data_IF_448494989810
#
_entry.id   IF_448494989810
#
_cell.length_a   1.000
_cell.length_b   1.000
_cell.length_c   1.000
_cell.angle_alpha   90.00
_cell.angle_beta   90.00
_cell.angle_gamma   90.00
#
_symmetry.space_group_name_H-M   'P 1'
#
loop_
_entity.id
_entity.type
_entity.pdbx_description
1 polymer ?
#
# COMPACT_ATOMS: atom_id res chain seq x y z
N UNK A 1 -9.46 -1.75 -3.90
CA UNK A 1 -8.22 -3.11 -2.55
C UNK A 1 -8.88 -3.15 -1.20
N UNK A 2 -10.13 -2.03 -0.94
CA UNK A 2 -10.88 -2.53 0.14
C UNK A 2 -11.97 -2.98 -0.49
N UNK A 3 -12.81 -4.47 -0.25
CA UNK A 3 -12.15 -5.09 0.88
C UNK A 3 -11.52 -6.12 1.31
N UNK A 4 -10.63 -6.20 0.83
CA UNK A 4 -9.17 -7.15 0.25
C UNK A 4 -7.92 -6.76 1.70
N UNK A 5 -8.42 -5.58 2.55
CA UNK A 5 -6.97 -5.19 3.15
C UNK A 5 -7.86 -3.49 3.43
N UNK A 6 -7.01 -3.40 4.76
CA UNK A 6 -7.29 -1.94 5.86
C UNK A 6 -5.78 -1.30 5.76
N UNK A 7 -5.90 -0.18 5.02
CA UNK A 7 -5.00 0.88 4.65
C UNK A 7 -4.29 1.52 6.05
N UNK A 8 -3.39 1.13 6.45
CA UNK A 8 -2.54 1.65 7.99
C UNK A 8 -2.15 3.24 7.90
N UNK A 9 -1.15 2.96 6.78
CA UNK A 9 -0.25 3.96 6.59
C UNK A 9 0.21 4.09 4.86
N UNK A 10 -0.08 5.73 4.37
CA UNK A 10 0.53 5.76 3.05
C UNK A 10 1.16 6.93 3.02
N UNK A 11 2.21 7.42 1.76
CA UNK A 11 2.86 8.07 1.64
C UNK A 11 3.04 8.00 0.30
N UNK A 12 2.98 9.25 -0.86
CA UNK A 12 3.38 9.26 -2.06
C UNK A 12 4.05 10.56 -2.22
N UNK A 13 5.31 9.45 -3.09
CA UNK A 13 6.25 10.32 -3.20
C UNK A 13 6.14 11.16 -4.83
N UNK A 14 7.08 12.09 -5.23
CA UNK A 14 7.44 12.34 -6.63
C UNK A 14 7.43 11.07 -7.78
N UNK A 15 8.43 10.29 -7.19
CA UNK A 15 8.92 9.16 -7.81
C UNK A 15 8.72 7.49 -7.55
N UNK A 16 8.23 7.66 -6.35
CA UNK A 16 7.68 6.08 -5.79
C UNK A 16 6.14 6.72 -4.87
N UNK A 17 5.61 5.50 -4.12
CA UNK A 17 4.60 5.41 -3.02
C UNK A 17 4.75 4.31 -2.57
N UNK A 18 4.69 4.28 -0.88
CA UNK A 18 4.60 3.47 -0.06
C UNK A 18 3.19 3.16 0.66
N UNK A 19 2.92 2.11 1.35
CA UNK A 19 1.35 1.50 1.37
C UNK A 19 2.04 0.52 2.86
N UNK A 20 1.53 0.75 4.13
CA UNK A 20 1.01 -0.32 4.68
C UNK A 20 -0.10 -0.92 4.98
N UNK A 21 -0.51 -2.56 4.71
CA UNK A 21 -1.76 -2.55 4.97
C UNK A 21 -2.26 -4.11 5.95
N UNK A 22 -3.17 -4.13 6.37
CA UNK A 22 -3.08 -5.06 6.92
C UNK A 22 -4.09 -5.75 5.64
N UNK A 23 -4.79 -7.14 5.30
CA UNK A 23 -4.30 -7.94 4.75
C UNK A 23 -5.98 -9.00 5.44
N UNK A 24 -7.41 -8.19 5.12
CA UNK A 24 -8.10 -9.50 6.20
C UNK A 24 -8.59 -10.72 5.22
N UNK A 25 -8.02 -10.72 3.87
CA UNK A 25 -8.69 -11.59 2.96
C UNK A 25 -7.75 -11.62 1.59
N UNK A 26 -7.56 -12.66 1.33
CA UNK A 26 -6.58 -12.86 0.24
C UNK A 26 -7.54 -12.83 -1.24
N UNK A 27 -8.56 -13.71 -1.01
CA UNK A 27 -9.29 -14.22 -2.27
C UNK A 27 -10.76 -13.81 -1.40
N UNK A 28 -11.40 -12.75 -2.78
CA UNK A 28 -12.69 -12.62 -2.21
C UNK A 28 -13.68 -13.12 -3.19
N UNK A 29 -15.17 -13.98 -3.30
CA UNK A 29 -16.16 -13.79 -4.42
C UNK A 29 -16.55 -12.84 -5.15
N UNK A 30 -16.62 -12.60 -5.95
CA UNK A 30 -17.11 -11.76 -6.92
C UNK A 30 -18.93 -11.88 -7.42
N UNK A 31 -19.60 -11.67 -6.71
CA UNK A 31 -20.68 -11.04 -6.96
C UNK A 31 -21.12 -10.64 -8.18
N UNK A 32 -22.01 -11.40 -9.02
CA UNK A 32 -22.04 -10.96 -10.52
C UNK A 32 -23.06 -9.68 -10.84
N UNK A 33 -23.52 -9.21 -9.92
CA UNK A 33 -24.40 -7.81 -9.66
C UNK A 33 -23.01 -6.82 -10.73
N UNK A 34 -22.15 -6.79 -10.00
CA UNK A 34 -21.43 -5.47 -10.57
C UNK A 34 -20.39 -5.67 -12.08
N UNK A 35 -21.11 -6.44 -12.84
CA UNK A 35 -21.03 -6.73 -14.04
C UNK A 35 -21.40 -5.59 -14.97
N UNK A 36 -22.62 -4.55 -14.26
CA UNK A 36 -22.97 -3.62 -15.39
C UNK A 36 -22.73 -2.53 -14.30
N UNK A 37 -21.76 -2.08 -14.48
CA UNK A 37 -21.48 -0.09 -14.66
C UNK A 37 -20.03 0.30 -14.79
N UNK A 38 -18.90 -0.43 -15.60
CA UNK A 38 -17.91 0.24 -16.08
C UNK A 38 -17.80 -0.39 -17.76
N UNK A 39 -18.51 0.53 -18.28
CA UNK A 39 -18.60 1.02 -19.90
C UNK A 39 -17.20 1.50 -20.62
N UNK A 40 -16.27 1.58 -19.53
CA UNK A 40 -14.62 2.08 -19.70
C UNK A 40 -13.42 1.11 -19.56
N UNK A 41 -13.79 0.20 -18.90
CA UNK A 41 -12.80 -1.11 -18.40
C UNK A 41 -12.65 -2.40 -19.79
N UNK A 42 -11.96 -1.90 -20.27
CA UNK A 42 -11.52 -3.04 -21.11
C UNK A 42 -11.05 -4.29 -20.30
N UNK A 43 -11.58 -5.41 -21.01
CA UNK A 43 -11.38 -6.31 -20.16
C UNK A 43 -10.09 -6.91 -20.35
N UNK A 44 -9.14 -7.43 -19.46
CA UNK A 44 -8.39 -7.62 -19.06
C UNK A 44 -7.54 -8.60 -19.94
N UNK A 45 -6.91 -8.10 -21.08
CA UNK A 45 -5.86 -9.54 -21.68
C UNK A 45 -4.21 -8.57 -21.28
N UNK A 46 -3.74 -9.03 -19.51
CA UNK A 46 -2.54 -9.34 -19.29
C UNK A 46 -2.06 -10.83 -19.89
N UNK A 47 -1.06 -10.58 -20.68
CA UNK A 47 0.41 -11.74 -20.66
C UNK A 47 0.55 -12.50 -19.63
N UNK A 48 0.23 -13.75 -19.35
CA UNK A 48 1.30 -14.44 -18.54
C UNK A 48 0.24 -14.89 -17.35
N UNK A 49 -0.54 -16.28 -17.98
CA UNK A 49 -0.93 -17.39 -17.58
C UNK A 49 -1.77 -18.55 -18.40
N UNK A 50 -1.54 -18.91 -19.62
CA UNK A 50 -2.58 -19.73 -20.07
C UNK A 50 -2.40 -20.57 -18.89
N UNK A 51 -3.75 -21.31 -18.68
CA UNK A 51 -4.09 -22.48 -17.97
C UNK A 51 -4.08 -22.58 -16.81
N UNK A 52 -5.50 -21.43 -16.46
CA UNK A 52 -6.46 -22.47 -15.10
C UNK A 52 -7.25 -22.76 -15.80
N UNK A 53 -7.64 -23.91 -15.99
CA UNK A 53 -9.46 -24.59 -16.15
C UNK A 53 -10.62 -24.08 -15.54
N UNK A 54 -11.74 -23.57 -16.47
CA UNK A 54 -12.97 -23.60 -15.83
C UNK A 54 -13.75 -24.31 -14.77
N UNK A 55 -13.72 -24.11 -13.82
CA UNK A 55 -14.42 -24.81 -12.33
C UNK A 55 -14.68 -23.85 -11.63
N UNK A 56 -15.47 -23.28 -11.28
CA UNK A 56 -16.43 -22.73 -9.76
C UNK A 56 -16.11 -21.96 -8.79
N UNK A 57 -16.99 -20.72 -9.65
CA UNK A 57 -16.70 -19.38 -8.74
C UNK A 57 -15.53 -18.55 -9.34
N UNK A 58 -15.93 -17.41 -9.84
CA UNK A 58 -15.02 -16.19 -10.31
C UNK A 58 -14.47 -15.50 -8.71
N UNK A 59 -13.65 -15.92 -8.45
CA UNK A 59 -12.97 -15.29 -7.14
C UNK A 59 -11.80 -14.35 -7.41
N UNK A 60 -11.77 -13.09 -7.27
CA UNK A 60 -10.93 -11.81 -7.09
C UNK A 60 -9.52 -12.24 -5.83
N UNK A 61 -8.34 -12.06 -6.36
CA UNK A 61 -7.31 -12.02 -5.16
C UNK A 61 -6.93 -10.33 -4.92
N UNK A 62 -5.99 -10.33 -4.10
CA UNK A 62 -5.73 -8.96 -3.95
C UNK A 62 -4.68 -8.44 -4.54
N UNK A 63 -4.06 -9.47 -4.76
CA UNK A 63 -2.99 -8.92 -6.23
C UNK A 63 -3.64 -8.18 -7.59
N UNK A 64 -5.04 -8.76 -7.99
CA UNK A 64 -5.19 -8.55 -8.84
C UNK A 64 -6.17 -7.30 -8.90
N UNK A 65 -6.84 -6.83 -7.90
CA UNK A 65 -7.28 -5.40 -7.10
C UNK A 65 -5.82 -4.45 -7.05
N UNK A 66 -5.28 -4.72 -6.52
CA UNK A 66 -3.71 -3.84 -7.00
C UNK A 66 -3.76 -3.57 -8.81
N UNK A 67 -3.64 -4.84 -9.00
CA UNK A 67 -3.28 -4.72 -10.71
C UNK A 67 -4.59 -3.51 -11.16
N UNK A 68 -5.64 -3.61 -10.89
CA UNK A 68 -7.10 -2.96 -10.97
C UNK A 68 -6.30 -1.23 -10.64
N UNK A 69 -6.26 -1.06 -9.22
CA UNK A 69 -6.05 -0.12 -8.65
C UNK A 69 -5.02 0.83 -9.33
N UNK A 70 -3.67 0.03 -10.02
CA UNK A 70 -2.60 0.52 -10.36
C UNK A 70 -2.89 1.32 -12.26
N UNK A 71 -3.90 0.16 -12.41
CA UNK A 71 -4.46 0.53 -14.27
C UNK A 71 -5.08 1.20 -14.05
N UNK A 72 -5.92 1.44 -13.07
CA UNK A 72 -6.90 2.45 -13.20
C UNK A 72 -6.27 4.39 -13.11
N UNK A 73 -5.22 4.57 -12.47
CA UNK A 73 -4.61 5.66 -11.85
C UNK A 73 -3.74 5.95 -13.46
N UNK A 74 -3.25 5.00 -13.68
CA UNK A 74 -2.32 4.82 -15.06
C UNK A 74 -3.09 5.63 -16.53
N UNK A 75 -4.25 5.53 -16.47
CA UNK A 75 -5.31 5.49 -17.25
C UNK A 75 -5.88 7.06 -17.10
N UNK A 76 -5.92 7.26 -16.04
CA UNK A 76 -6.49 8.09 -15.43
C UNK A 76 -5.40 9.76 -15.95
N UNK A 77 -4.34 9.58 -15.58
CA UNK A 77 -2.73 10.22 -16.10
C UNK A 77 -2.21 10.40 -17.27
N UNK A 78 -2.25 8.73 -17.49
CA UNK A 78 -2.12 9.12 -19.32
C UNK A 78 -3.26 10.37 -20.33
N UNK A 79 -4.77 9.89 -19.84
CA UNK A 79 -5.44 10.79 -19.93
C UNK A 79 -5.60 12.14 -20.21
N UNK A 80 -5.13 12.62 -18.70
CA UNK A 80 -4.88 14.30 -18.67
C UNK A 80 -3.54 14.70 -19.25
N UNK A 81 -2.69 13.95 -19.19
CA UNK A 81 -1.04 14.48 -19.73
C UNK A 81 -1.33 13.77 -21.67
N UNK A 82 -2.64 13.68 -21.98
CA UNK A 82 -2.33 13.33 -23.38
C UNK A 82 -1.26 12.09 -23.88
N UNK A 83 -0.99 11.10 -23.29
CA UNK A 83 0.36 10.34 -22.99
C UNK A 83 -0.36 8.66 -22.97
N UNK A 84 0.43 8.15 -23.62
CA UNK A 84 0.29 6.79 -23.50
C UNK A 84 1.54 5.89 -22.97
N UNK A 85 1.06 4.56 -22.30
CA UNK A 85 2.56 3.71 -22.30
C UNK A 85 2.12 3.51 -20.84
N UNK A 86 3.34 2.80 -19.97
CA UNK A 86 3.15 2.44 -18.63
C UNK A 86 3.55 3.17 -17.64
N UNK A 87 2.74 3.98 -16.23
CA UNK A 87 3.66 4.80 -16.13
C UNK A 87 4.23 4.27 -14.21
N UNK A 88 4.06 2.68 -13.93
CA UNK A 88 4.57 1.98 -13.04
C UNK A 88 5.66 1.08 -13.39
N UNK A 89 7.00 0.63 -12.76
CA UNK A 89 7.70 -0.33 -13.08
C UNK A 89 6.91 -1.71 -12.96
N UNK A 90 7.34 -2.45 -13.56
CA UNK A 90 6.59 -3.70 -13.59
C UNK A 90 6.84 -5.06 -12.57
N UNK A 91 7.54 -4.22 -11.58
CA UNK A 91 7.45 -5.52 -10.11
C UNK A 91 6.89 -3.92 -9.17
N UNK A 92 6.37 -4.74 -8.48
CA UNK A 92 5.79 -4.07 -6.96
C UNK A 92 6.51 -5.09 -5.96
N UNK A 93 7.48 -4.23 -4.65
CA UNK A 93 7.99 -4.99 -3.69
C UNK A 93 6.68 -4.90 -2.34
N UNK A 94 6.85 -6.01 -1.81
CA UNK A 94 5.74 -6.61 -0.98
C UNK A 94 6.82 -7.67 0.27
N UNK A 95 6.50 -6.60 1.32
CA UNK A 95 7.14 -7.41 2.58
C UNK A 95 6.37 -7.80 3.57
N UNK A 96 5.96 -9.01 4.37
CA UNK A 96 4.84 -9.36 5.05
C UNK A 96 5.71 -8.52 6.56
N UNK A 97 4.73 -7.74 7.44
CA UNK A 97 5.56 -7.00 8.13
C UNK A 97 5.57 -7.84 9.78
N UNK A 98 4.26 -9.17 9.68
CA UNK A 98 4.19 -9.62 11.01
C UNK A 98 4.50 -10.84 10.48
N UNK A 99 5.67 -11.58 9.19
CA UNK A 99 5.74 -13.03 8.78
C UNK A 99 7.39 -13.39 9.68
N UNK A 100 7.54 -14.03 10.67
CA UNK A 100 8.67 -14.21 11.27
C UNK A 100 9.42 -15.26 9.95
N UNK A 101 10.00 -14.34 8.75
CA UNK A 101 10.99 -14.84 8.01
C UNK A 101 12.88 -14.09 8.43
N UNK A 102 13.54 -15.15 9.32
CA UNK A 102 14.99 -14.67 9.74
C UNK A 102 14.53 -13.15 10.47
N UNK A 103 15.95 -12.88 10.69
CA UNK A 103 16.09 -11.42 11.28
C UNK A 103 15.89 -10.46 10.43
N UNK A 104 14.98 -9.72 11.07
CA UNK A 104 13.95 -8.41 10.06
C UNK A 104 14.99 -7.15 10.61
N UNK A 105 15.33 -6.94 9.38
CA UNK A 105 16.55 -6.04 9.40
C UNK A 105 16.23 -4.20 10.50
N UNK A 106 15.21 -4.45 11.26
CA UNK A 106 14.96 -2.98 12.04
C UNK A 106 16.11 -2.69 12.84
N UNK A 107 17.02 -1.58 12.08
CA UNK A 107 18.56 -1.29 11.98
C UNK A 107 18.17 0.03 12.29
N UNK A 108 17.72 0.82 13.65
CA UNK A 108 17.77 2.57 13.57
C UNK A 108 19.01 2.76 13.38
N UNK A 109 19.24 3.55 12.76
CA UNK A 109 21.28 4.29 12.76
C UNK A 109 20.90 5.62 13.88
N UNK A 110 21.90 5.02 14.86
CA UNK A 110 22.13 6.43 15.94
C UNK A 110 23.65 6.85 15.92
N UNK A 111 24.12 8.11 15.91
CA UNK A 111 25.69 8.50 16.06
C UNK A 111 26.60 7.45 16.43
N UNK A 112 26.00 6.90 17.56
CA UNK A 112 27.08 5.58 17.66
C UNK A 112 26.72 4.06 17.32
N UNK A 113 26.40 4.20 16.11
CA UNK A 113 26.31 2.88 15.29
C UNK A 113 24.73 1.92 15.58
N UNK A 114 24.53 0.99 14.61
CA UNK A 114 23.37 0.25 14.15
C UNK A 114 23.52 -0.45 15.79
N UNK A 115 21.99 0.06 16.15
CA UNK A 115 21.64 -1.01 17.57
C UNK A 115 20.16 -1.88 16.74
N UNK A 116 20.50 -3.02 17.77
CA UNK A 116 19.86 -3.69 17.26
C UNK A 116 18.68 -4.23 18.51
N UNK A 117 17.80 -3.64 18.80
CA UNK A 117 17.51 -4.28 20.01
C UNK A 117 15.92 -4.61 19.39
N UNK A 118 15.23 -5.77 19.96
CA UNK A 118 13.83 -6.75 19.49
C UNK A 118 12.98 -7.42 20.61
N UNK A 119 12.80 -5.77 22.12
CA UNK A 119 11.89 -6.61 22.72
C UNK A 119 10.27 -7.31 22.57
N UNK A 120 9.93 -6.76 21.38
CA UNK A 120 8.78 -7.16 21.23
C UNK A 120 8.46 -7.19 19.59
N UNK A 121 8.95 -7.60 18.47
CA UNK A 121 9.47 -7.81 17.09
C UNK A 121 8.03 -7.42 16.86
N UNK A 122 6.64 -7.90 17.06
CA UNK A 122 5.25 -7.68 16.28
C UNK A 122 4.51 -6.16 16.76
N UNK A 123 5.59 -5.68 17.44
CA UNK A 123 4.85 -4.19 17.54
C UNK A 123 6.01 -3.33 17.08
N UNK A 124 7.37 -3.45 17.40
CA UNK A 124 8.62 -2.46 16.89
C UNK A 124 9.03 -2.78 15.47
N UNK A 125 8.33 -3.78 14.89
CA UNK A 125 8.87 -3.79 13.51
C UNK A 125 7.49 -2.75 12.39
N UNK A 126 6.16 -3.07 13.07
CA UNK A 126 5.20 -2.12 12.45
C UNK A 126 5.40 -1.16 12.53
N UNK A 127 5.82 -0.41 14.01
CA UNK A 127 6.32 0.93 14.44
C UNK A 127 7.42 2.01 13.49
N UNK A 128 8.47 0.69 13.53
CA UNK A 128 9.33 1.43 12.41
C UNK A 128 9.35 1.43 11.10
N UNK A 129 8.27 0.28 10.43
CA UNK A 129 7.90 1.00 9.18
C UNK A 129 6.54 2.22 8.67
N UNK A 130 5.94 2.09 10.05
CA UNK A 130 4.99 3.62 10.02
C UNK A 130 5.56 4.55 9.83
N UNK A 131 7.10 4.76 11.20
CA UNK A 131 7.72 5.86 11.17
C UNK A 131 8.44 6.18 9.69
N UNK A 132 8.92 4.90 9.44
CA UNK A 132 9.83 5.24 7.85
C UNK A 132 8.89 5.72 6.85
N UNK A 133 7.81 5.37 6.71
CA UNK A 133 6.69 5.81 5.69
C UNK A 133 6.44 7.15 6.23
N UNK A 134 6.32 7.15 6.78
CA UNK A 134 5.80 9.15 7.62
C UNK A 134 7.17 9.78 6.95
N UNK A 135 8.11 9.19 7.45
CA UNK A 135 9.50 10.18 7.60
C UNK A 135 10.26 10.48 5.81
N UNK A 136 9.93 9.93 5.32
CA UNK A 136 10.43 9.49 3.88
C UNK A 136 10.54 10.97 3.26
N UNK A 137 8.98 12.21 3.08
CA UNK A 137 9.27 13.31 2.82
C UNK A 137 10.13 13.70 3.32
N UNK A 138 10.62 14.24 4.56
CA UNK A 138 11.74 14.47 5.75
C UNK A 138 12.85 14.19 5.15
N UNK A 139 13.47 12.63 5.10
CA UNK A 139 14.36 12.16 4.33
C UNK A 139 15.30 12.90 3.21
N UNK A 140 13.82 12.90 2.00
CA UNK A 140 14.09 13.65 0.92
C UNK A 140 14.33 14.96 0.70
N UNK A 141 14.12 15.81 1.87
CA UNK A 141 14.31 17.35 2.17
C UNK A 141 12.95 18.01 1.39
N UNK A 142 12.01 17.18 1.15
CA UNK A 142 10.80 17.77 0.85
C UNK A 142 9.97 18.96 1.66
N UNK A 143 10.00 18.72 3.35
CA UNK A 143 8.84 19.28 4.10
C UNK A 143 10.09 19.06 5.10
N UNK A 144 10.27 19.68 6.22
CA UNK A 144 10.96 20.00 8.08
C UNK A 144 10.15 18.88 7.93
N UNK A 145 8.39 18.71 8.19
CA UNK A 145 7.76 18.10 9.46
C UNK A 145 6.91 16.95 8.64
N UNK A 146 6.75 15.89 8.81
CA UNK A 146 6.15 14.74 8.34
C UNK A 146 4.45 14.91 7.48
N UNK A 147 4.04 15.95 8.44
CA UNK A 147 2.61 16.10 8.25
C UNK A 147 2.47 17.24 7.68
N UNK A 148 3.62 17.98 7.23
CA UNK A 148 3.84 18.93 6.34
C UNK A 148 3.53 18.56 5.09
N UNK A 149 3.68 17.37 4.61
CA UNK A 149 3.97 16.38 3.62
C UNK A 149 1.98 16.28 3.56
N UNK A 150 1.32 16.86 2.14
CA UNK A 150 -0.03 16.86 2.09
C UNK A 150 -0.22 15.77 1.25
N UNK A 151 0.70 14.70 0.61
CA UNK A 151 0.56 13.56 0.15
C UNK A 151 0.83 12.58 0.90
N UNK A 152 0.59 12.69 2.21
CA UNK A 152 1.36 11.64 3.03
C UNK A 152 -0.25 11.25 3.72
N UNK A 153 -0.15 10.29 5.24
CA UNK A 153 -1.27 9.74 5.69
C UNK A 153 -0.55 10.68 7.05
N UNK A 154 0.42 11.07 7.35
CA UNK A 154 0.82 11.78 8.36
C UNK A 154 0.20 12.76 8.95
N UNK A 155 -0.25 13.55 8.29
CA UNK A 155 -1.37 14.94 8.41
C UNK A 155 -2.37 14.10 9.03
N UNK A 156 -3.07 13.15 8.75
CA UNK A 156 -4.08 12.32 9.44
C UNK A 156 -3.97 12.36 10.56
N UNK A 157 -2.88 11.55 10.91
CA UNK A 157 -2.19 10.87 12.29
C UNK A 157 -2.09 12.31 13.32
N UNK A 158 -1.45 13.38 12.97
CA UNK A 158 -1.32 14.43 13.48
C UNK A 158 -3.03 15.24 13.47
N UNK A 159 -4.03 15.19 13.01
CA UNK A 159 -5.19 15.46 13.24
C UNK A 159 -5.47 16.75 12.31
N UNK A 160 -4.74 17.10 11.73
CA UNK A 160 -4.63 17.94 10.49
C UNK A 160 -5.47 17.76 9.71
N UNK A 161 -5.72 16.59 8.92
CA UNK A 161 -6.52 16.16 8.17
C UNK A 161 -7.70 15.23 8.77
N UNK A 162 -9.12 15.20 8.41
CA UNK A 162 -9.86 14.31 8.68
C UNK A 162 -10.05 13.52 7.81
N UNK A 163 -9.02 12.89 6.86
CA UNK A 163 -9.02 11.92 6.02
C UNK A 163 -9.82 10.56 6.29
N UNK A 164 -10.55 9.62 6.10
CA UNK A 164 -11.33 8.60 5.86
C UNK A 164 -10.71 7.14 5.42
N UNK A 165 -9.52 7.28 4.81
CA UNK A 165 -8.47 6.29 4.12
C UNK A 165 -7.96 5.33 4.89
N UNK A 166 -7.04 5.84 5.82
CA UNK A 166 -7.02 5.42 7.47
C UNK A 166 -7.75 4.58 7.98
N UNK A 167 -7.77 3.26 8.18
CA UNK A 167 -8.46 2.64 9.40
C UNK A 167 -7.69 3.02 11.13
N UNK A 168 -7.62 4.19 11.58
CA UNK A 168 -7.02 4.74 12.82
C UNK A 168 -7.18 2.97 13.95
N UNK A 169 -8.70 3.09 13.97
CA UNK A 169 -8.78 2.44 14.95
C UNK A 169 -7.87 0.65 14.75
N UNK A 170 -7.87 0.34 13.88
CA UNK A 170 -7.54 -0.89 12.95
C UNK A 170 -5.41 -0.72 13.29
N UNK A 171 -5.28 0.29 13.31
CA UNK A 171 -3.77 1.18 13.69
C UNK A 171 -3.24 0.94 14.75
N UNK A 172 -4.35 1.46 15.57
CA UNK A 172 -4.17 1.61 17.18
C UNK A 172 -3.35 -0.27 18.06
N UNK A 173 -4.33 -0.60 16.89
CA UNK A 173 -3.44 -2.19 17.94
C UNK A 173 -2.21 -2.72 17.55
N UNK A 174 -1.33 -2.42 16.55
CA UNK A 174 0.30 -2.48 15.90
C UNK A 174 1.07 -1.21 16.29
N UNK A 175 0.72 -0.09 16.48
CA UNK A 175 1.29 1.05 15.94
C UNK A 175 0.62 2.04 17.08
N UNK A 176 1.57 3.02 17.89
CA UNK A 176 1.05 3.82 18.42
C UNK A 176 1.76 5.27 17.19
N UNK A 177 0.68 6.46 17.91
CA UNK A 177 0.83 7.78 17.30
C UNK A 177 -0.45 8.70 17.38
#
# INVERSE_FOLDING_TARGET
MLPFCDILAWCLMPNHFHLMVLVNDVKLPVKEENRRRTEGFAPSETLGSRHETFGSGNSRTIKHSIGIMLRSYTNAINKQQNRSGSLFRKTTKAECINCPNGITPTFYTTEFGTQVHVSNPKKEYPQACFNYIHQNPVKAGLVAKPEEWEFSSAKDYAGLRNGTLVNKSVALKYIDF
#
